data_IF_456704558243
#
_entry.id   IF_456704558243
#
_cell.length_a   1.000
_cell.length_b   1.000
_cell.length_c   1.000
_cell.angle_alpha   90.00
_cell.angle_beta   90.00
_cell.angle_gamma   90.00
#
_symmetry.space_group_name_H-M   'P 1'
#
loop_
_entity.id
_entity.type
_entity.pdbx_description
1 polymer ?
#
# COMPACT_ATOMS: atom_id res chain seq x y z
N UNK A 1 -11.19 -7.17 -9.14
CA UNK A 1 -10.18 -6.24 -9.85
C UNK A 1 -9.43 -6.77 -10.54
N UNK A 2 -8.95 -7.85 -10.97
CA UNK A 2 -8.14 -8.69 -11.68
C UNK A 2 -9.00 -8.91 -13.52
N UNK A 3 -10.21 -9.40 -13.20
CA UNK A 3 -10.74 -9.36 -14.71
C UNK A 3 -11.33 -7.86 -15.19
N UNK A 4 -11.10 -6.87 -14.14
CA UNK A 4 -11.42 -5.50 -15.03
C UNK A 4 -10.02 -5.08 -16.18
N UNK A 5 -8.75 -5.56 -15.61
CA UNK A 5 -7.53 -4.74 -15.91
C UNK A 5 -7.41 -6.50 -16.99
N UNK A 6 -7.78 -7.44 -16.80
CA UNK A 6 -7.55 -8.79 -17.89
C UNK A 6 -8.72 -7.98 -19.20
N UNK A 7 -9.51 -7.61 -18.75
CA UNK A 7 -10.62 -6.85 -19.84
C UNK A 7 -9.98 -5.52 -20.72
N UNK A 8 -9.22 -4.58 -19.69
CA UNK A 8 -9.03 -3.64 -20.81
C UNK A 8 -7.72 -4.08 -21.19
N UNK A 9 -6.43 -4.88 -21.18
CA UNK A 9 -5.51 -5.17 -21.51
C UNK A 9 -5.76 -5.93 -22.70
N UNK A 10 -6.93 -6.94 -22.78
CA UNK A 10 -7.39 -7.43 -24.33
C UNK A 10 -8.01 -6.51 -25.08
N UNK A 11 -8.57 -4.94 -24.61
CA UNK A 11 -8.66 -4.66 -25.98
C UNK A 11 -7.41 -3.83 -26.42
N UNK A 12 -6.95 -4.20 -25.95
CA UNK A 12 -4.74 -3.19 -26.76
C UNK A 12 -4.22 -4.81 -26.99
N UNK A 13 -4.72 -6.07 -26.76
CA UNK A 13 -3.98 -7.38 -27.62
C UNK A 13 -3.30 -8.14 -26.59
N UNK A 14 -3.66 -7.21 -25.30
CA UNK A 14 -2.76 -8.18 -24.28
C UNK A 14 -3.47 -9.68 -23.92
N UNK A 15 -2.77 -10.76 -23.40
CA UNK A 15 -3.52 -11.67 -23.08
C UNK A 15 -3.14 -12.09 -21.43
N UNK A 16 -3.97 -12.22 -20.81
CA UNK A 16 -3.67 -12.12 -19.17
C UNK A 16 -4.35 -13.47 -18.47
N UNK A 17 -3.83 -14.19 -18.01
CA UNK A 17 -3.96 -15.32 -17.60
C UNK A 17 -4.41 -15.05 -15.65
N UNK A 18 -5.32 -15.47 -15.24
CA UNK A 18 -5.37 -15.27 -13.56
C UNK A 18 -5.60 -16.44 -12.91
N UNK A 19 -4.62 -16.32 -12.57
CA UNK A 19 -4.43 -17.35 -10.95
C UNK A 19 -5.00 -16.89 -10.06
N UNK A 20 -5.78 -17.32 -9.31
CA UNK A 20 -6.39 -17.07 -8.27
C UNK A 20 -5.57 -17.99 -6.54
N UNK A 21 -5.24 -17.57 -5.50
CA UNK A 21 -4.20 -18.33 -4.67
C UNK A 21 -5.29 -17.94 -3.53
N UNK A 22 -5.30 -19.00 -2.58
CA UNK A 22 -5.32 -18.61 -0.70
C UNK A 22 -4.12 -17.62 -0.72
N UNK A 23 -5.03 -16.62 0.27
CA UNK A 23 -3.74 -15.79 0.91
C UNK A 23 -2.27 -16.13 1.46
N UNK A 24 -2.16 -17.53 2.06
CA UNK A 24 -0.84 -17.91 2.14
C UNK A 24 -0.16 -18.54 0.93
N UNK A 25 -0.21 -18.71 -0.05
CA UNK A 25 0.16 -19.67 -1.23
C UNK A 25 0.15 -18.28 -2.00
N UNK A 26 -0.20 -16.95 -2.21
CA UNK A 26 0.00 -16.06 -2.50
C UNK A 26 0.72 -15.08 -1.77
N UNK A 27 0.83 -15.22 -0.98
CA UNK A 27 2.44 -14.41 0.55
C UNK A 27 3.64 -15.19 -0.15
N UNK A 28 3.65 -16.18 -0.06
CA UNK A 28 4.75 -17.14 -0.51
C UNK A 28 5.32 -16.71 -1.96
N UNK A 29 4.58 -16.98 -2.80
CA UNK A 29 4.71 -16.67 -4.42
C UNK A 29 4.85 -15.08 -4.58
N UNK A 30 4.80 -14.18 -3.99
CA UNK A 30 4.40 -12.47 -3.82
C UNK A 30 5.92 -11.88 -3.17
N UNK A 31 5.91 -12.47 -1.98
CA UNK A 31 6.76 -11.91 -1.12
C UNK A 31 8.32 -13.08 -0.78
N UNK A 32 8.09 -14.14 -0.78
CA UNK A 32 8.88 -15.45 -0.69
C UNK A 32 9.83 -15.71 -1.71
N UNK A 33 9.66 -15.77 -2.82
CA UNK A 33 9.91 -15.86 -4.14
C UNK A 33 11.09 -15.07 -4.93
N UNK A 34 12.19 -15.59 -5.04
CA UNK A 34 13.00 -14.54 -5.44
C UNK A 34 13.84 -15.16 -6.79
N UNK A 35 13.99 -15.04 -7.51
CA UNK A 35 13.38 -14.24 -8.32
C UNK A 35 11.66 -14.36 -8.45
N UNK A 36 10.65 -13.08 -8.76
CA UNK A 36 9.25 -13.49 -9.07
C UNK A 36 8.92 -14.07 -9.85
N UNK A 37 8.08 -15.45 -9.77
CA UNK A 37 7.66 -16.39 -10.93
C UNK A 37 6.59 -15.63 -11.51
N UNK A 38 5.76 -14.55 -11.26
CA UNK A 38 5.00 -14.02 -11.79
C UNK A 38 4.86 -12.65 -12.64
N UNK A 39 4.17 -12.66 -13.54
CA UNK A 39 4.30 -11.06 -14.10
C UNK A 39 3.49 -9.77 -13.07
N UNK A 40 2.50 -10.27 -12.87
CA UNK A 40 2.06 -9.18 -11.78
C UNK A 40 1.05 -9.74 -10.27
N UNK A 41 1.11 -9.15 -9.88
CA UNK A 41 0.24 -9.58 -8.42
C UNK A 41 -0.90 -8.16 -8.12
N UNK A 42 -1.64 -8.91 -7.71
CA UNK A 42 -2.72 -7.74 -6.67
C UNK A 42 -2.50 -7.92 -5.15
N UNK A 43 -2.06 -6.64 -4.76
CA UNK A 43 -1.60 -6.68 -3.38
C UNK A 43 -2.54 -5.69 -2.67
N UNK A 44 -2.53 -5.40 -1.21
CA UNK A 44 -2.76 -4.28 -0.16
C UNK A 44 -1.66 -4.17 0.42
N UNK A 45 -1.26 -2.83 0.14
CA UNK A 45 -0.52 -2.08 1.33
C UNK A 45 -0.93 -1.48 2.71
N UNK A 46 -0.74 -1.31 3.89
CA UNK A 46 -0.90 -0.72 4.55
C UNK A 46 -0.87 0.59 4.38
N UNK A 47 -1.83 1.43 4.87
CA UNK A 47 -1.71 2.90 4.79
C UNK A 47 -0.93 3.34 5.54
N UNK A 48 -0.13 3.21 6.65
CA UNK A 48 0.83 4.01 7.64
C UNK A 48 -0.08 6.00 7.34
N UNK A 49 -0.25 6.44 8.65
CA UNK A 49 -0.20 7.72 9.34
C UNK A 49 0.72 8.99 8.44
N UNK A 50 1.91 8.44 8.45
CA UNK A 50 2.93 9.43 7.50
C UNK A 50 3.50 8.59 6.06
N UNK A 51 3.24 9.46 4.86
CA UNK A 51 3.55 8.96 3.80
C UNK A 51 5.18 8.64 3.63
N UNK A 52 6.26 8.88 4.66
CA UNK A 52 7.32 8.70 4.84
C UNK A 52 7.69 7.05 5.49
N UNK A 53 6.73 6.90 5.68
CA UNK A 53 6.76 4.93 6.69
C UNK A 53 6.54 4.62 4.94
N UNK A 54 5.48 4.51 3.89
CA UNK A 54 5.21 4.10 2.39
C UNK A 54 6.25 4.12 1.73
N UNK A 55 6.95 5.63 1.87
CA UNK A 55 8.00 6.09 0.87
C UNK A 55 8.75 4.54 0.25
N UNK A 56 9.34 4.42 1.63
CA UNK A 56 10.44 3.43 1.75
C UNK A 56 10.08 1.66 1.09
N UNK A 57 8.92 1.80 0.72
CA UNK A 57 8.55 0.17 0.12
C UNK A 57 8.51 -0.03 -1.11
N UNK A 58 9.07 2.04 -1.82
CA UNK A 58 9.90 1.81 -2.86
C UNK A 58 11.31 1.71 -3.60
N UNK A 59 11.85 1.22 -2.34
CA UNK A 59 12.83 0.79 -2.71
C UNK A 59 13.58 -0.43 -2.00
N UNK A 60 13.83 -2.02 -2.99
CA UNK A 60 14.43 -2.79 -2.53
C UNK A 60 14.93 -3.15 -1.44
N UNK A 61 16.28 -2.25 -1.98
CA UNK A 61 16.90 -2.47 -0.76
C UNK A 61 17.06 -2.10 0.71
N UNK A 62 15.86 -1.64 0.87
CA UNK A 62 15.19 -0.98 2.27
C UNK A 62 14.11 -1.91 2.91
N UNK A 63 13.22 -2.28 1.57
CA UNK A 63 11.88 -2.83 2.06
C UNK A 63 12.04 -4.68 1.40
N UNK A 64 13.18 -5.12 2.14
CA UNK A 64 13.29 -6.31 1.30
C UNK A 64 12.21 -7.22 1.43
N UNK A 65 10.74 -7.28 1.66
CA UNK A 65 9.60 -7.70 0.97
C UNK A 65 9.51 -8.07 -0.46
N UNK A 66 9.68 -6.74 -1.16
CA UNK A 66 9.55 -6.58 -2.56
C UNK A 66 11.17 -6.63 -3.96
N UNK A 67 11.62 -7.69 -3.36
CA UNK A 67 13.20 -8.19 -3.73
C UNK A 67 12.61 -8.84 -4.96
N UNK A 68 11.53 -9.67 -4.67
CA UNK A 68 10.91 -10.96 -5.69
C UNK A 68 10.55 -10.26 -6.94
N UNK A 69 10.27 -9.13 -6.87
CA UNK A 69 9.46 -7.92 -8.08
C UNK A 69 9.80 -6.35 -8.74
N UNK A 70 11.03 -5.97 -7.53
CA UNK A 70 11.54 -4.91 -7.74
C UNK A 70 12.65 -4.74 -7.91
N UNK A 71 12.90 -4.14 -8.98
CA UNK A 71 14.79 -3.72 -9.04
C UNK A 71 14.99 -2.25 -8.53
N UNK A 72 16.54 -2.27 -7.44
CA UNK A 72 16.33 -0.82 -7.29
C UNK A 72 16.79 0.41 -8.11
N UNK A 73 16.41 1.50 -7.83
CA UNK A 73 16.70 1.92 -9.03
C UNK A 73 17.34 3.62 -7.78
N UNK A 74 18.62 4.10 -8.57
CA UNK A 74 19.28 5.19 -7.87
C UNK A 74 18.45 6.37 -7.78
N UNK A 75 17.72 6.71 -8.78
CA UNK A 75 17.13 8.17 -8.88
C UNK A 75 16.24 8.14 -7.80
N UNK A 76 15.61 7.21 -7.82
CA UNK A 76 13.91 7.19 -7.08
C UNK A 76 14.34 6.33 -5.38
N UNK A 77 15.49 5.95 -5.05
CA UNK A 77 16.31 5.84 -3.81
C UNK A 77 16.22 7.57 -3.82
N UNK A 78 17.13 7.79 -4.41
CA UNK A 78 17.49 9.41 -3.82
C UNK A 78 16.40 10.37 -3.70
N UNK A 79 15.52 10.06 -3.96
CA UNK A 79 14.03 10.67 -3.94
C UNK A 79 13.46 10.62 -2.51
N UNK A 80 13.20 9.31 -2.41
CA UNK A 80 13.13 8.67 -1.01
C UNK A 80 14.03 9.18 0.09
N UNK A 81 15.25 9.68 -0.08
CA UNK A 81 16.13 9.79 0.97
C UNK A 81 15.58 11.40 1.24
N UNK A 82 15.80 12.08 0.19
CA UNK A 82 15.14 13.60 0.17
C UNK A 82 13.78 13.82 1.12
N UNK A 83 12.91 13.32 0.55
CA UNK A 83 11.38 13.16 1.17
C UNK A 83 11.35 12.76 2.59
N UNK A 84 12.33 11.46 3.01
CA UNK A 84 12.40 10.99 4.22
C UNK A 84 13.32 11.96 5.56
N UNK A 85 14.40 12.54 4.92
CA UNK A 85 15.15 13.59 5.78
C UNK A 85 14.76 15.14 5.77
N UNK A 86 14.03 15.18 4.94
CA UNK A 86 13.27 16.82 5.23
C UNK A 86 12.39 16.93 6.02
N UNK A 87 12.17 17.86 6.98
CA UNK A 87 11.65 18.30 8.29
C UNK A 87 9.87 18.82 7.44
N UNK A 88 9.19 18.00 8.35
CA UNK A 88 7.79 18.77 8.04
C UNK A 88 7.71 20.27 7.85
N UNK A 89 6.87 20.58 6.96
CA UNK A 89 6.96 21.89 6.24
C UNK A 89 6.60 21.90 4.79
N UNK A 90 6.76 23.71 4.33
CA UNK A 90 6.56 23.39 2.81
C UNK A 90 7.23 22.52 1.80
N UNK A 91 8.34 22.62 2.48
CA UNK A 91 9.92 22.21 1.77
C UNK A 91 9.82 20.63 1.85
N UNK A 92 8.97 19.84 2.72
CA UNK A 92 8.75 18.47 2.63
C UNK A 92 8.03 18.13 1.66
N UNK A 93 6.68 19.04 1.28
CA UNK A 93 5.77 18.40 0.49
C UNK A 93 6.10 18.76 -1.15
N UNK A 94 7.20 19.35 -1.31
CA UNK A 94 7.88 19.83 -2.95
C UNK A 94 8.72 18.38 -2.28
N UNK A 95 9.86 18.10 -1.38
CA UNK A 95 10.35 16.96 -1.29
C UNK A 95 9.24 15.95 -1.37
N UNK A 96 8.05 15.57 -1.35
CA UNK A 96 6.94 14.31 -1.77
C UNK A 96 6.70 14.27 -3.06
N UNK A 97 6.58 15.59 -3.77
CA UNK A 97 5.96 15.50 -5.11
C UNK A 97 7.16 15.02 -5.71
N UNK A 98 8.51 15.48 -5.62
CA UNK A 98 9.07 14.97 -6.76
C UNK A 98 9.08 13.38 -6.45
N UNK A 99 8.81 13.12 -5.13
CA UNK A 99 9.09 11.54 -4.66
C UNK A 99 8.00 10.48 -5.53
N UNK A 100 6.82 11.40 -5.82
CA UNK A 100 5.67 10.73 -6.51
C UNK A 100 5.88 10.72 -7.89
N UNK A 101 6.43 11.78 -8.66
CA UNK A 101 6.99 11.74 -9.91
C UNK A 101 7.76 10.86 -10.35
N UNK A 102 9.33 10.65 -9.45
CA UNK A 102 10.11 9.72 -9.58
C UNK A 102 9.19 8.43 -9.24
N UNK A 103 8.39 7.96 -8.49
CA UNK A 103 7.36 6.29 -8.39
C UNK A 103 6.56 6.67 -9.72
N UNK A 104 6.05 7.63 -10.51
CA UNK A 104 5.46 7.07 -11.32
C UNK A 104 6.34 6.95 -12.79
N UNK A 105 7.07 7.78 -13.08
CA UNK A 105 8.17 7.00 -14.10
C UNK A 105 8.79 5.73 -13.68
N UNK A 106 8.97 5.12 -12.72
CA UNK A 106 9.51 4.26 -12.00
C UNK A 106 8.78 2.85 -12.66
N UNK A 107 7.28 3.21 -12.31
CA UNK A 107 5.92 2.04 -12.69
C UNK A 107 6.47 0.98 -11.87
N UNK A 108 6.88 0.54 -11.19
CA UNK A 108 6.92 -1.08 -10.79
C UNK A 108 5.98 -1.49 -9.72
N UNK A 109 5.50 -0.42 -9.27
CA UNK A 109 4.32 -0.85 -8.55
C UNK A 109 3.12 0.24 -9.23
N UNK A 110 2.18 -0.49 -9.82
CA UNK A 110 1.03 0.65 -9.83
C UNK A 110 0.19 1.24 -9.14
N UNK A 111 -0.05 1.90 -8.28
CA UNK A 111 -1.07 2.69 -7.41
C UNK A 111 -2.56 2.86 -7.86
N UNK A 112 -3.76 1.88 -7.20
CA UNK A 112 -5.47 1.41 -8.03
C UNK A 112 -5.78 2.54 -7.46
N UNK A 113 -6.44 1.95 -6.13
CA UNK A 113 -7.25 2.82 -5.63
C UNK A 113 -6.39 3.23 -3.98
N UNK A 114 -7.17 3.63 -2.96
CA UNK A 114 -7.14 3.97 -1.78
C UNK A 114 -8.23 3.32 -1.58
N UNK A 115 -8.41 2.13 -0.44
CA UNK A 115 -9.18 1.24 0.17
C UNK A 115 -9.61 2.55 1.85
N UNK A 116 -11.38 3.24 2.10
CA UNK A 116 -11.24 3.70 2.79
C UNK A 116 -11.73 2.44 3.93
N UNK A 117 -11.11 2.58 5.04
CA UNK A 117 -12.45 1.27 6.17
C UNK A 117 -13.61 1.97 6.82
N UNK A 118 -14.64 1.32 7.07
CA UNK A 118 -16.03 1.66 7.41
C UNK A 118 -16.17 0.87 8.53
N UNK A 119 -16.45 1.26 9.88
CA UNK A 119 -16.46 0.97 10.81
C UNK A 119 -18.37 1.26 11.23
N UNK A 120 -19.17 0.25 11.00
CA UNK A 120 -20.73 0.22 12.15
C UNK A 120 -20.42 0.05 12.57
N UNK A 121 -21.30 1.26 13.43
CA UNK A 121 -21.69 0.99 15.59
C UNK A 121 -23.10 1.28 15.69
N UNK A 122 -23.17 0.65 16.57
CA UNK A 122 -24.83 1.35 17.50
C UNK A 122 -24.15 2.46 18.18
N UNK A 123 -25.12 3.49 17.58
CA UNK A 123 -24.86 4.79 18.03
C UNK A 123 -25.83 4.79 19.49
N UNK A 124 -26.78 4.52 19.28
CA UNK A 124 -27.58 4.31 21.08
C UNK A 124 -27.35 3.10 21.86
N UNK A 125 -26.39 2.53 21.21
CA UNK A 125 -25.73 1.60 22.83
C UNK A 125 -24.08 1.58 23.08
N UNK A 126 -23.43 2.60 22.19
CA UNK A 126 -21.80 2.02 22.00
C UNK A 126 -21.39 3.59 22.38
N UNK A 127 -20.33 3.85 23.17
CA UNK A 127 -19.35 5.01 22.64
C UNK A 127 -18.06 4.81 22.08
N UNK A 128 -17.68 4.14 21.14
CA UNK A 128 -16.36 3.69 20.60
C UNK A 128 -14.85 4.92 20.66
N UNK A 129 -14.05 4.23 20.42
CA UNK A 129 -13.11 5.13 20.27
C UNK A 129 -12.58 4.87 19.07
N UNK A 130 -13.19 5.91 18.27
CA UNK A 130 -12.43 5.46 17.06
C UNK A 130 -10.61 6.24 16.54
N UNK A 131 -9.91 6.63 15.85
CA UNK A 131 -9.38 6.50 15.49
C UNK A 131 -9.36 6.72 13.57
N UNK A 132 -9.54 8.66 13.27
CA UNK A 132 -9.84 8.62 12.17
C UNK A 132 -8.47 8.38 10.90
N UNK A 133 -7.63 8.05 11.41
CA UNK A 133 -6.34 7.42 10.47
C UNK A 133 -5.90 6.74 11.30
N UNK A 134 -5.94 5.05 10.83
CA UNK A 134 -5.55 3.92 11.34
C UNK A 134 -4.58 3.46 10.02
N UNK A 135 -3.26 3.56 10.95
CA UNK A 135 -1.68 3.20 10.46
C UNK A 135 -1.50 1.74 10.18
N UNK A 136 -2.48 0.02 11.03
CA UNK A 136 -1.90 -0.71 11.07
C UNK A 136 -2.67 -1.91 10.07
N UNK A 137 -3.91 -1.01 9.53
CA UNK A 137 -5.08 -1.96 8.68
C UNK A 137 -5.91 -2.67 9.88
N UNK A 138 -5.85 -1.89 11.11
CA UNK A 138 -6.33 -2.57 12.01
C UNK A 138 -7.81 -1.80 12.35
N UNK A 139 -8.81 -1.63 11.76
CA UNK A 139 -9.82 -1.10 12.39
C UNK A 139 -10.68 -0.59 13.31
N UNK A 140 -10.32 -1.91 14.47
CA UNK A 140 -10.92 -1.86 15.38
C UNK A 140 -10.12 -1.84 16.60
N UNK A 141 -9.25 -1.25 16.09
CA UNK A 141 -7.86 -0.47 17.04
C UNK A 141 -8.52 -0.09 18.30
N UNK A 142 -8.54 -0.41 19.60
CA UNK A 142 -9.04 0.19 20.68
C UNK A 142 -10.15 -0.47 20.96
N UNK A 143 -10.96 -1.48 20.52
CA UNK A 143 -12.32 -2.42 21.27
C UNK A 143 -12.24 -2.28 22.01
N UNK A 144 -11.22 -3.16 22.90
CA UNK A 144 -11.34 -2.89 24.36
C UNK A 144 -11.53 -2.01 25.33
N UNK A 145 -11.38 -0.65 24.73
CA UNK A 145 -11.65 0.98 25.25
C UNK A 145 -13.53 0.90 25.30
N UNK A 146 -14.13 0.22 23.98
CA UNK A 146 -15.19 0.53 23.87
C UNK A 146 -15.91 0.57 24.89
N UNK A 147 -17.01 1.38 25.15
CA UNK A 147 -18.08 1.05 26.56
C UNK A 147 -19.71 1.69 25.96
N UNK A 148 -20.39 0.47 26.69
CA UNK A 148 -21.62 0.57 27.03
C UNK A 148 -22.22 1.65 26.66
N UNK A 149 -23.45 2.91 26.22
CA UNK A 149 -23.93 3.94 26.82
C UNK A 149 -25.07 3.29 27.74
N UNK A 150 -24.86 4.25 29.15
CA UNK A 150 -25.91 4.21 30.05
C UNK A 150 -26.73 4.88 29.76
N UNK A 151 -28.33 3.89 29.78
CA UNK A 151 -29.16 4.69 29.65
C UNK A 151 -29.93 5.90 30.38
#
# INVERSE_FOLDING_TARGET
MAQVIQQNLQRIGIQVSIEQLDEGSWSGKVYGEVPATFDAALSWFAGYADAAMVGRWWDPEQAGFNLGFMAPNPKLNAAIDRAMRTTRGADREGALRDLCEAVDADAQMIPLVTKPALTGYRSDALSPTLYETEGYGNTFRGVADFRLRTR
#
